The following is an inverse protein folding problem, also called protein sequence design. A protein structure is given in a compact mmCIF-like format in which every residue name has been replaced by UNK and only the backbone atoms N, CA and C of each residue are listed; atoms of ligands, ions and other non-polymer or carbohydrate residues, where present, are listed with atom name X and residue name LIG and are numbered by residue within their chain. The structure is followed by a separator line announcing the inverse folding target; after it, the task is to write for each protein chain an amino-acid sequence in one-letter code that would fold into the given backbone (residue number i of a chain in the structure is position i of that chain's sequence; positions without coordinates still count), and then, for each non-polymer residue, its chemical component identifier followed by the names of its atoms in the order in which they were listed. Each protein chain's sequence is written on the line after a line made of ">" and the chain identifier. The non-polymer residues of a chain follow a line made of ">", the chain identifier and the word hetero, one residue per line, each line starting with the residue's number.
data_IF_437432132896
#
_entry.id   IF_437432132896
#
_cell.length_a   1.000
_cell.length_b   1.000
_cell.length_c   1.000
_cell.angle_alpha   90.00
_cell.angle_beta   90.00
_cell.angle_gamma   90.00
#
_symmetry.space_group_name_H-M   'P 1'
#
loop_
_entity.id
_entity.type
_entity.pdbx_description
1 polymer ?
#
# COMPACT_ATOMS: atom_id res chain seq x y z
N UNK A 1 38.45 71.30 73.80
CA UNK A 1 37.67 71.33 73.30
C UNK A 1 37.67 70.88 71.62
N UNK A 2 37.39 69.78 70.93
CA UNK A 2 37.61 69.58 69.87
C UNK A 2 37.07 68.76 69.24
N UNK A 3 35.50 69.01 68.93
CA UNK A 3 34.56 67.78 67.94
C UNK A 3 35.29 67.27 66.44
N UNK A 4 35.80 65.83 66.79
CA UNK A 4 35.96 65.47 65.60
C UNK A 4 34.76 64.93 64.96
N UNK A 5 34.16 65.84 64.13
CA UNK A 5 32.93 65.19 62.95
C UNK A 5 32.84 64.80 62.30
N UNK A 6 31.75 63.70 62.14
CA UNK A 6 31.98 62.12 61.38
C UNK A 6 32.02 61.90 60.45
N UNK A 7 32.17 60.72 60.31
CA UNK A 7 32.22 59.64 58.87
C UNK A 7 31.03 59.76 58.37
N UNK A 8 30.88 60.92 57.29
CA UNK A 8 29.41 60.94 56.78
C UNK A 8 29.53 61.20 55.32
N UNK A 9 30.68 60.60 54.60
CA UNK A 9 31.00 60.76 52.99
C UNK A 9 31.27 59.56 52.35
N UNK A 10 30.16 58.19 52.72
CA UNK A 10 30.14 57.40 52.17
C UNK A 10 28.92 56.60 51.16
N UNK A 11 28.39 57.22 51.32
CA UNK A 11 26.63 56.83 51.04
C UNK A 11 26.72 57.06 49.10
N UNK A 12 27.41 58.04 48.74
CA UNK A 12 27.03 58.41 47.33
C UNK A 12 28.47 57.70 46.64
N UNK A 13 29.45 57.08 47.17
CA UNK A 13 30.60 56.17 46.40
C UNK A 13 30.29 55.03 46.72
N UNK A 14 29.07 54.79 47.29
CA UNK A 14 28.50 53.23 47.25
C UNK A 14 27.27 52.59 46.37
N UNK A 15 26.66 53.90 46.54
CA UNK A 15 25.63 54.02 45.27
C UNK A 15 26.25 53.87 44.05
N UNK A 16 27.11 54.82 43.97
CA UNK A 16 27.93 54.48 42.32
C UNK A 16 28.38 53.12 42.21
N UNK A 17 28.81 52.77 43.01
CA UNK A 17 29.32 50.81 42.57
C UNK A 17 28.42 49.92 42.57
N UNK A 18 27.59 50.51 43.75
CA UNK A 18 26.27 49.44 43.24
C UNK A 18 25.75 49.59 41.92
N UNK A 19 25.64 50.77 41.44
CA UNK A 19 25.21 50.95 39.87
C UNK A 19 26.17 50.40 39.04
N UNK A 20 27.04 50.41 39.06
CA UNK A 20 28.36 49.89 37.94
C UNK A 20 28.33 48.28 38.70
N UNK A 21 28.20 47.49 39.41
CA UNK A 21 28.04 45.87 39.67
C UNK A 21 26.57 45.47 38.95
N UNK A 22 25.34 46.37 39.24
CA UNK A 22 24.46 46.11 38.64
C UNK A 22 24.32 46.24 36.85
N UNK A 23 24.85 47.18 36.62
CA UNK A 23 25.10 47.18 34.73
C UNK A 23 25.96 46.08 34.25
N UNK A 24 26.93 45.89 35.75
CA UNK A 24 27.87 44.80 34.99
C UNK A 24 27.12 43.67 34.74
N UNK A 25 26.24 43.08 35.80
CA UNK A 25 25.55 41.78 36.09
C UNK A 25 24.41 41.48 34.90
N UNK A 26 23.53 42.84 34.38
CA UNK A 26 22.67 43.05 33.77
C UNK A 26 23.42 42.96 32.55
N UNK A 27 24.91 43.20 31.83
CA UNK A 27 25.12 42.49 30.91
C UNK A 27 26.31 41.36 30.88
N UNK A 28 26.17 40.77 32.05
CA UNK A 28 26.52 39.15 31.86
C UNK A 28 25.37 38.19 31.83
N UNK A 29 24.44 38.38 31.84
CA UNK A 29 23.02 37.95 31.91
C UNK A 29 22.53 38.22 30.23
N UNK A 30 22.36 39.24 29.81
CA UNK A 30 22.46 39.69 28.46
C UNK A 30 23.65 38.74 27.45
N UNK A 31 24.61 39.08 27.97
CA UNK A 31 25.66 37.99 27.24
C UNK A 31 24.70 36.74 27.57
N UNK A 32 24.93 35.83 28.75
CA UNK A 32 24.78 34.63 28.91
C UNK A 32 23.54 34.24 28.06
N UNK A 33 22.31 34.95 27.82
CA UNK A 33 21.13 34.75 27.04
C UNK A 33 20.93 34.94 25.53
N UNK A 34 22.21 35.65 25.04
CA UNK A 34 22.59 35.50 23.65
C UNK A 34 23.72 34.27 23.41
N UNK A 35 24.26 33.97 24.71
CA UNK A 35 25.25 32.40 24.61
C UNK A 35 23.56 31.83 24.08
N UNK A 36 22.92 31.06 25.18
CA UNK A 36 22.56 30.23 25.30
C UNK A 36 21.13 30.34 24.05
N UNK A 37 20.63 31.27 23.87
CA UNK A 37 19.95 32.03 22.30
C UNK A 37 20.96 31.11 21.12
N UNK A 38 22.56 31.39 21.24
CA UNK A 38 23.16 31.11 20.21
C UNK A 38 23.11 29.17 19.81
N UNK A 39 23.35 28.80 21.47
CA UNK A 39 23.46 27.53 21.59
C UNK A 39 22.02 26.69 21.28
N UNK A 40 20.67 27.07 21.11
CA UNK A 40 19.77 26.57 21.39
C UNK A 40 19.39 26.49 19.36
N UNK A 41 19.55 27.95 19.16
CA UNK A 41 19.85 28.15 17.49
C UNK A 41 21.25 27.28 16.61
N UNK A 42 21.99 27.04 17.23
CA UNK A 42 22.56 25.65 17.03
C UNK A 42 22.24 24.30 16.92
N UNK A 43 21.42 23.46 18.18
CA UNK A 43 21.09 22.59 18.79
C UNK A 43 19.76 22.45 17.47
N UNK A 44 18.90 23.34 17.22
CA UNK A 44 17.88 23.48 15.80
C UNK A 44 18.55 23.39 14.79
N UNK A 45 19.50 23.76 14.69
CA UNK A 45 19.98 23.87 13.26
C UNK A 45 21.01 22.51 12.92
N UNK A 46 21.41 21.49 13.96
CA UNK A 46 21.49 20.50 13.76
C UNK A 46 20.45 19.52 13.87
N UNK A 47 19.63 19.50 14.96
CA UNK A 47 18.48 18.72 14.86
C UNK A 47 17.84 18.62 13.20
N UNK A 48 17.43 19.86 12.57
CA UNK A 48 17.24 20.05 11.84
C UNK A 48 18.22 19.55 10.42
N UNK A 49 18.90 19.46 10.29
CA UNK A 49 20.40 18.56 9.58
C UNK A 49 20.02 17.16 9.86
N UNK A 50 19.42 16.48 10.77
CA UNK A 50 19.66 14.96 11.06
C UNK A 50 18.12 14.96 10.67
N UNK A 51 16.91 15.69 10.76
CA UNK A 51 15.39 15.14 10.26
C UNK A 51 15.74 15.31 8.80
N UNK A 52 15.88 16.46 8.61
CA UNK A 52 16.51 16.31 6.84
C UNK A 52 16.98 14.85 6.17
N UNK A 53 18.33 14.45 6.78
CA UNK A 53 19.48 13.48 6.23
C UNK A 53 18.20 12.21 6.23
N UNK A 54 17.37 12.08 7.58
CA UNK A 54 16.75 11.17 7.76
C UNK A 54 15.33 10.71 7.25
N UNK A 55 14.92 11.70 6.62
CA UNK A 55 13.88 12.12 5.48
C UNK A 55 14.26 11.52 4.39
N UNK A 56 15.61 12.63 3.92
CA UNK A 56 16.17 12.00 2.39
C UNK A 56 16.92 10.18 2.36
N UNK A 57 16.63 9.62 3.80
CA UNK A 57 17.13 8.32 3.54
C UNK A 57 15.60 7.88 3.82
N UNK A 58 14.48 7.68 4.03
CA UNK A 58 13.15 7.46 4.16
C UNK A 58 12.69 7.59 2.59
N UNK A 59 12.95 8.34 2.17
CA UNK A 59 12.70 8.74 0.81
C UNK A 59 13.07 7.90 0.19
N UNK A 60 14.54 7.32 -0.37
CA UNK A 60 15.06 6.66 -1.25
C UNK A 60 14.66 5.17 -0.63
N UNK A 61 14.43 4.68 0.61
CA UNK A 61 13.87 3.49 0.79
C UNK A 61 12.44 3.33 -0.10
N UNK A 62 11.51 4.16 0.20
CA UNK A 62 9.89 4.40 0.06
C UNK A 62 10.48 4.40 -1.77
N UNK A 63 11.41 4.83 -2.50
CA UNK A 63 11.25 4.87 -4.17
C UNK A 63 11.64 3.11 -4.53
N UNK A 64 12.52 3.02 -3.90
CA UNK A 64 13.48 1.50 -4.17
C UNK A 64 12.04 0.25 -3.98
N UNK A 65 11.57 0.61 -2.58
CA UNK A 65 10.45 -0.45 -2.16
C UNK A 65 9.60 -0.32 -3.75
N UNK A 66 8.72 1.01 -4.35
CA UNK A 66 7.91 0.83 -4.98
C UNK A 66 8.34 1.06 -6.19
N UNK A 67 9.52 0.70 -6.87
CA UNK A 67 10.21 0.49 -7.86
C UNK A 67 10.39 -1.26 -8.09
N UNK A 68 10.59 -1.99 -6.39
CA UNK A 68 10.90 -3.25 -6.63
C UNK A 68 9.24 -3.62 -6.56
N UNK A 69 8.25 -3.44 -5.84
CA UNK A 69 6.54 -3.40 -6.20
C UNK A 69 6.25 -3.00 -7.14
N UNK A 70 6.62 -2.37 -8.30
CA UNK A 70 6.13 -2.29 -9.56
C UNK A 70 6.38 -3.22 -10.10
N UNK A 71 7.51 -3.74 -10.40
CA UNK A 71 8.20 -4.27 -11.00
C UNK A 71 7.60 -6.02 -10.17
N UNK A 72 7.51 -6.19 -9.56
CA UNK A 72 6.28 -7.64 -8.56
C UNK A 72 5.32 -8.08 -9.41
N UNK A 73 4.42 -6.72 -9.12
CA UNK A 73 3.31 -6.32 -9.84
C UNK A 73 2.61 -6.38 -11.38
N UNK A 74 4.03 -6.05 -11.77
CA UNK A 74 4.19 -6.12 -13.53
C UNK A 74 4.32 -7.44 -13.69
N UNK A 75 5.46 -8.16 -13.22
CA UNK A 75 5.68 -9.69 -13.19
C UNK A 75 4.29 -10.75 -12.98
N UNK A 76 3.87 -10.45 -12.08
CA UNK A 76 2.20 -11.12 -11.65
C UNK A 76 1.64 -10.72 -12.90
N UNK A 77 1.31 -9.14 -13.13
CA UNK A 77 0.24 -9.51 -14.25
C UNK A 77 0.30 -10.14 -15.52
N UNK A 78 1.62 -9.68 -16.23
CA UNK A 78 2.65 -10.68 -16.90
C UNK A 78 1.66 -12.25 -16.98
N UNK A 79 2.22 -12.45 -15.78
CA UNK A 79 2.32 -14.30 -15.40
C UNK A 79 0.54 -14.22 -15.55
N UNK A 80 -0.35 -13.87 -15.35
CA UNK A 80 -1.36 -13.98 -15.34
C UNK A 80 -2.15 -13.65 -16.62
N UNK A 81 -1.85 -12.86 -17.19
CA UNK A 81 -2.06 -13.01 -18.81
C UNK A 81 -1.18 -14.05 -19.68
N UNK A 82 -0.29 -14.22 -19.39
CA UNK A 82 0.71 -15.37 -20.03
C UNK A 82 -0.33 -17.10 -19.88
N UNK A 83 -1.32 -17.09 -18.64
CA UNK A 83 -1.59 -18.28 -18.55
C UNK A 83 -2.69 -18.98 -19.94
N UNK A 84 -2.19 -19.04 -20.65
CA UNK A 84 -3.89 -19.70 -21.49
C UNK A 84 -4.67 -20.79 -20.84
N UNK A 85 -6.18 -20.22 -20.31
CA UNK A 85 -7.23 -20.77 -19.74
C UNK A 85 -7.91 -21.88 -20.64
N UNK A 86 -7.73 -21.63 -22.22
CA UNK A 86 -8.55 -22.11 -22.92
C UNK A 86 -7.40 -23.69 -23.50
N UNK A 87 -7.39 -24.34 -23.12
CA UNK A 87 -6.07 -25.71 -23.18
C UNK A 87 -7.59 -26.03 -24.44
N UNK A 88 -6.73 -26.77 -25.15
CA UNK A 88 -7.15 -27.82 -26.74
C UNK A 88 -8.43 -28.73 -25.49
N UNK A 89 -7.63 -29.26 -24.77
CA UNK A 89 -8.79 -30.33 -23.86
C UNK A 89 -10.30 -29.26 -23.26
N UNK A 90 -10.01 -27.94 -23.26
CA UNK A 90 -11.78 -27.36 -22.48
C UNK A 90 -12.63 -27.35 -23.52
N UNK A 91 -11.78 -26.76 -24.40
CA UNK A 91 -12.73 -26.98 -26.03
C UNK A 91 -13.35 -28.06 -26.33
N UNK A 92 -12.38 -29.39 -26.49
CA UNK A 92 -13.00 -30.27 -26.90
C UNK A 92 -13.65 -30.93 -26.05
N UNK A 93 -14.07 -30.55 -24.22
CA UNK A 93 -14.39 -30.91 -22.97
C UNK A 93 -16.15 -29.93 -23.59
N UNK A 94 -15.87 -28.87 -23.66
CA UNK A 94 -17.40 -28.27 -24.30
C UNK A 94 -17.98 -28.84 -25.29
N UNK A 95 -16.97 -28.78 -26.67
CA UNK A 95 -17.83 -29.15 -27.80
C UNK A 95 -18.53 -30.59 -27.19
N UNK A 96 -17.89 -31.40 -26.86
CA UNK A 96 -18.53 -33.07 -26.72
C UNK A 96 -19.74 -32.83 -25.88
N UNK A 97 -19.90 -32.16 -25.04
CA UNK A 97 -21.35 -31.68 -23.87
C UNK A 97 -22.29 -30.97 -25.19
N UNK A 98 -21.65 -30.09 -25.50
CA UNK A 98 -22.43 -29.99 -26.17
C UNK A 98 -23.54 -30.64 -27.69
N UNK A 99 -22.68 -31.32 -27.94
CA UNK A 99 -22.83 -31.85 -29.24
C UNK A 99 -23.92 -33.45 -28.46
N UNK A 100 -23.56 -33.35 -27.32
CA UNK A 100 -24.06 -34.66 -26.41
C UNK A 100 -25.83 -34.22 -26.47
N UNK A 101 -25.73 -33.23 -25.82
CA UNK A 101 -26.94 -32.46 -25.39
C UNK A 101 -27.82 -32.25 -26.62
N UNK A 102 -27.07 -31.90 -27.53
CA UNK A 102 -27.97 -31.34 -29.29
C UNK A 102 -28.52 -33.19 -29.41
N UNK A 103 -27.62 -34.13 -29.70
CA UNK A 103 -28.30 -35.22 -30.26
C UNK A 103 -29.44 -36.00 -29.07
N UNK A 104 -29.27 -35.76 -27.80
CA UNK A 104 -30.32 -36.04 -27.26
C UNK A 104 -32.09 -35.48 -27.19
N UNK A 105 -31.53 -33.92 -27.75
CA UNK A 105 -32.54 -33.15 -27.85
C UNK A 105 -32.96 -33.25 -29.16
N UNK A 106 -32.17 -34.03 -30.21
CA UNK A 106 -32.58 -34.21 -31.22
C UNK A 106 -33.64 -35.36 -31.65
N UNK A 107 -33.47 -36.18 -30.72
CA UNK A 107 -33.52 -37.50 -30.66
C UNK A 107 -35.74 -37.26 -29.56
N UNK A 108 -35.19 -36.83 -28.80
CA UNK A 108 -36.29 -35.87 -27.87
C UNK A 108 -38.06 -35.32 -28.98
N UNK A 109 -37.04 -34.52 -29.54
CA UNK A 109 -37.92 -34.12 -30.25
C UNK A 109 -38.60 -34.65 -31.78
N UNK A 110 -37.50 -35.56 -32.17
CA UNK A 110 -38.18 -36.37 -33.19
C UNK A 110 -39.09 -37.50 -32.63
N UNK A 111 -39.02 -37.89 -31.38
CA UNK A 111 -40.34 -38.68 -30.75
C UNK A 111 -41.40 -38.21 -30.54
N UNK A 112 -41.63 -37.17 -29.88
CA UNK A 112 -42.31 -35.91 -29.66
C UNK A 112 -43.49 -35.87 -31.16
N UNK A 113 -42.80 -36.21 -32.63
CA UNK A 113 -43.83 -36.09 -33.64
C UNK A 113 -43.92 -37.52 -33.87
N UNK A 114 -43.81 -38.16 -33.19
CA UNK A 114 -43.90 -39.83 -34.09
C UNK A 114 -43.70 -41.13 -32.52
N UNK A 115 -44.90 -40.82 -32.15
CA UNK A 115 -44.12 -41.54 -30.57
C UNK A 115 -44.16 -42.90 -30.48
N UNK A 116 -42.97 -43.70 -30.03
CA UNK A 116 -42.15 -45.03 -29.84
C UNK A 116 -43.19 -45.64 -29.03
N UNK A 117 -43.25 -47.12 -30.11
CA UNK A 117 -44.10 -47.91 -29.17
C UNK A 117 -43.53 -48.33 -27.30
N UNK A 118 -44.27 -48.80 -26.67
CA UNK A 118 -44.09 -48.43 -25.04
C UNK A 118 -42.96 -48.92 -24.78
N UNK A 119 -42.43 -49.85 -25.45
CA UNK A 119 -41.80 -51.37 -25.24
C UNK A 119 -40.39 -50.77 -25.72
N UNK A 120 -40.62 -49.87 -26.80
CA UNK A 120 -38.93 -49.58 -26.98
C UNK A 120 -38.57 -48.25 -26.28
N UNK A 121 -39.73 -47.30 -26.10
CA UNK A 121 -39.81 -45.82 -25.29
C UNK A 121 -39.13 -46.42 -23.67
N UNK A 122 -38.93 -47.80 -23.56
CA UNK A 122 -38.79 -48.16 -22.04
C UNK A 122 -36.92 -48.48 -22.39
N UNK A 123 -36.69 -48.72 -23.53
CA UNK A 123 -35.01 -49.05 -23.36
C UNK A 123 -34.65 -47.72 -24.19
N UNK A 124 -35.28 -46.85 -24.52
CA UNK A 124 -34.64 -45.36 -25.51
C UNK A 124 -34.38 -44.37 -24.25
N UNK A 125 -35.70 -44.04 -22.93
CA UNK A 125 -35.50 -43.79 -22.55
C UNK A 125 -34.04 -43.51 -21.23
N UNK A 126 -33.96 -44.27 -20.91
CA UNK A 126 -32.29 -44.54 -19.54
C UNK A 126 -31.20 -44.14 -20.71
N UNK A 127 -31.30 -44.76 -21.81
CA UNK A 127 -29.93 -44.36 -22.27
C UNK A 127 -29.66 -42.38 -23.01
N UNK A 128 -31.09 -41.82 -23.15
CA UNK A 128 -31.23 -40.64 -23.05
C UNK A 128 -31.01 -39.89 -21.76
N UNK A 129 -31.81 -40.08 -20.74
CA UNK A 129 -31.14 -39.87 -19.59
C UNK A 129 -29.79 -40.03 -19.28
N UNK A 130 -29.01 -41.05 -19.72
CA UNK A 130 -27.69 -41.50 -19.50
C UNK A 130 -26.83 -40.24 -20.16
N UNK A 131 -27.00 -40.36 -21.27
CA UNK A 131 -27.01 -39.08 -22.14
C UNK A 131 -26.94 -37.44 -21.65
N UNK A 132 -28.00 -37.19 -20.97
CA UNK A 132 -27.80 -35.85 -20.04
C UNK A 132 -26.81 -35.79 -19.50
N UNK A 133 -27.19 -37.01 -18.26
CA UNK A 133 -26.49 -36.89 -17.29
C UNK A 133 -24.89 -36.88 -17.54
N UNK A 134 -24.26 -37.53 -18.48
CA UNK A 134 -22.85 -37.18 -19.20
C UNK A 134 -22.79 -36.22 -19.63
N UNK A 135 -23.74 -35.11 -20.12
CA UNK A 135 -23.84 -33.80 -20.57
C UNK A 135 -23.83 -33.10 -19.45
N UNK A 136 -24.30 -33.20 -18.34
CA UNK A 136 -24.27 -32.24 -17.24
C UNK A 136 -22.95 -32.26 -16.65
N UNK A 137 -22.38 -33.39 -16.70
CA UNK A 137 -21.12 -33.87 -15.96
C UNK A 137 -20.17 -33.14 -16.44
N UNK A 138 -19.74 -33.36 -18.26
CA UNK A 138 -19.39 -32.73 -18.75
C UNK A 138 -19.30 -31.26 -18.44
N UNK A 139 -20.10 -30.67 -18.70
CA UNK A 139 -20.15 -29.45 -18.62
C UNK A 139 -19.68 -28.93 -17.29
N UNK A 140 -20.58 -29.43 -15.83
CA UNK A 140 -19.81 -29.76 -14.34
C UNK A 140 -18.19 -29.00 -14.28
N UNK A 141 -17.79 -30.00 -14.86
CA UNK A 141 -16.01 -30.01 -15.35
C UNK A 141 -15.53 -29.39 -15.72
N UNK A 142 -15.85 -28.89 -17.30
CA UNK A 142 -15.87 -27.53 -17.70
C UNK A 142 -15.84 -26.13 -16.85
N UNK A 143 -17.13 -26.15 -16.40
CA UNK A 143 -17.34 -25.09 -15.56
C UNK A 143 -16.21 -25.58 -14.36
N UNK A 144 -15.88 -25.99 -13.59
CA UNK A 144 -14.79 -26.21 -12.17
C UNK A 144 -13.11 -25.68 -12.84
N UNK A 145 -13.44 -26.58 -14.17
CA UNK A 145 -11.73 -27.19 -14.50
C UNK A 145 -11.24 -25.69 -15.52
N UNK A 146 -12.03 -24.60 -15.53
CA UNK A 146 -11.64 -23.60 -17.09
C UNK A 146 -13.05 -22.20 -16.48
N UNK A 147 -14.03 -22.34 -15.97
CA UNK A 147 -14.74 -20.97 -15.29
C UNK A 147 -14.24 -20.52 -14.45
N UNK A 148 -13.82 -21.10 -13.22
CA UNK A 148 -13.76 -21.05 -12.18
C UNK A 148 -12.20 -20.71 -12.01
N UNK A 149 -11.61 -21.02 -12.40
CA UNK A 149 -10.16 -20.22 -13.02
C UNK A 149 -9.93 -19.03 -13.48
N UNK A 150 -11.07 -19.06 -14.48
CA UNK A 150 -10.73 -17.66 -15.46
C UNK A 150 -10.93 -16.61 -14.72
N UNK A 151 -12.35 -16.93 -13.77
CA UNK A 151 -12.96 -15.78 -12.84
C UNK A 151 -11.66 -15.84 -12.04
N UNK A 152 -11.11 -16.46 -10.77
CA UNK A 152 -10.17 -16.21 -10.18
C UNK A 152 -8.79 -15.48 -11.20
N UNK A 153 -8.42 -16.11 -12.36
CA UNK A 153 -7.32 -15.00 -12.58
C UNK A 153 -7.76 -13.56 -13.05
N UNK A 154 -9.32 -13.21 -13.49
CA UNK A 154 -9.72 -11.74 -13.85
C UNK A 154 -9.37 -11.29 -12.85
N UNK A 155 -10.06 -11.63 -11.53
CA UNK A 155 -10.00 -11.01 -10.65
C UNK A 155 -8.64 -10.79 -9.94
N UNK A 156 -7.70 -11.66 -10.08
CA UNK A 156 -6.36 -10.98 -9.98
C UNK A 156 -5.81 -10.32 -11.03
N UNK A 157 -5.78 -10.20 -12.12
CA UNK A 157 -5.67 -9.51 -13.25
C UNK A 157 -6.35 -7.64 -12.95
N UNK A 158 -7.43 -7.78 -12.49
CA UNK A 158 -7.94 -6.34 -11.26
C UNK A 158 -7.26 -5.79 -10.22
N UNK A 159 -7.23 -6.98 -9.43
CA UNK A 159 -5.95 -6.65 -8.29
C UNK A 159 -4.89 -6.37 -9.01
N UNK A 160 -4.02 -7.18 -9.46
CA UNK A 160 -2.67 -6.82 -9.57
C UNK A 160 -2.57 -5.33 -10.50
N UNK A 161 -3.51 -5.05 -11.45
CA UNK A 161 -3.50 -3.65 -12.60
C UNK A 161 -4.22 -2.37 -11.38
N UNK A 162 -4.96 -2.53 -10.61
CA UNK A 162 -5.23 -1.78 -9.00
C UNK A 162 -3.98 -1.15 -8.24
N UNK A 163 -3.02 -2.17 -7.75
CA UNK A 163 -2.18 -1.96 -7.22
C UNK A 163 -1.27 -1.39 -7.67
N UNK A 164 -0.67 -1.86 -9.52
CA UNK A 164 -0.11 -1.13 -10.37
C UNK A 164 -0.39 0.18 -9.87
N UNK A 165 -1.46 0.67 -9.93
CA UNK A 165 -1.87 2.32 -10.50
C UNK A 165 -1.79 2.90 -9.47
N UNK A 166 -1.84 2.07 -8.07
CA UNK A 166 -1.75 2.66 -6.42
C UNK A 166 -0.31 2.84 -6.72
N UNK A 167 0.33 2.07 -7.08
CA UNK A 167 2.20 2.23 -6.43
C UNK A 167 2.29 3.62 -7.85
N UNK A 168 2.16 3.78 -9.20
CA UNK A 168 2.06 4.43 -9.82
C UNK A 168 1.94 5.65 -9.17
N UNK A 169 0.76 6.09 -8.85
CA UNK A 169 0.23 6.97 -8.12
C UNK A 169 1.06 7.45 -7.10
N UNK A 170 1.74 6.31 -6.14
CA UNK A 170 2.39 6.57 -4.50
C UNK A 170 3.87 7.65 -5.78
N UNK A 171 4.73 6.66 -6.46
CA UNK A 171 5.65 7.25 -6.91
C UNK A 171 5.69 8.71 -7.76
N UNK A 172 4.28 8.89 -8.10
CA UNK A 172 4.44 10.56 -8.60
C UNK A 172 4.05 11.28 -7.33
N UNK A 173 3.56 11.14 -6.74
CA UNK A 173 3.44 12.01 -5.52
C UNK A 173 4.84 12.00 -4.94
N UNK A 174 5.50 10.55 -4.65
CA UNK A 174 6.95 11.12 -4.12
C UNK A 174 7.79 11.99 -5.11
N UNK A 175 7.57 11.98 -6.31
CA UNK A 175 8.33 12.79 -7.05
C UNK A 175 7.88 13.90 -7.13
N UNK A 176 6.66 14.48 -6.96
CA UNK A 176 6.12 15.72 -6.90
C UNK A 176 6.43 16.21 -5.34
N UNK A 177 6.82 15.67 -4.45
CA UNK A 177 7.24 15.87 -2.79
C UNK A 177 5.87 16.02 -1.82
N UNK A 178 4.89 15.34 -2.69
CA UNK A 178 3.55 15.16 -1.82
C UNK A 178 3.44 14.33 -0.93
N UNK A 179 4.10 14.19 0.21
CA UNK A 179 4.67 12.98 0.94
C UNK A 179 4.24 13.33 2.46
N UNK A 180 4.26 12.86 3.72
CA UNK A 180 4.04 13.20 5.10
C UNK A 180 5.02 12.21 5.83
N UNK A 181 6.37 12.62 6.09
CA UNK A 181 7.89 11.93 7.14
C UNK A 181 7.05 12.14 8.44
N UNK A 182 6.56 10.60 8.78
CA UNK A 182 6.31 10.88 10.12
C UNK A 182 7.14 9.79 10.56
N UNK A 183 7.23 9.05 11.99
CA UNK A 183 7.71 8.78 12.67
C UNK A 183 7.08 7.69 13.16
N UNK A 184 7.70 6.12 12.30
CA UNK A 184 6.92 4.75 12.50
C UNK A 184 6.86 4.56 13.49
N UNK A 185 5.58 4.31 14.21
CA UNK A 185 5.10 3.23 15.55
C UNK A 185 5.11 2.28 15.98
N UNK A 186 5.28 1.19 14.62
CA UNK A 186 5.44 -0.05 14.41
C UNK A 186 7.01 -0.24 14.03
N UNK A 187 7.23 -1.10 14.68
CA UNK A 187 8.67 -1.54 14.21
C UNK A 187 8.86 -2.19 12.31
N UNK A 188 7.76 -2.71 12.40
CA UNK A 188 7.64 -3.57 10.69
C UNK A 188 7.52 -2.49 9.83
N UNK A 189 7.39 -1.23 10.25
CA UNK A 189 7.17 -0.14 9.04
C UNK A 189 8.52 0.49 8.89
N UNK A 190 9.38 0.18 10.11
CA UNK A 190 10.83 0.99 10.40
C UNK A 190 11.87 0.85 9.11
N UNK A 191 12.29 1.60 8.53
CA UNK A 191 13.82 1.66 8.01
C UNK A 191 14.95 1.18 8.82
N UNK A 192 16.07 0.48 8.24
CA UNK A 192 16.84 0.15 9.16
C UNK A 192 17.75 1.11 9.44
N UNK A 193 18.27 2.25 8.90
CA UNK A 193 18.58 3.39 8.92
C UNK A 193 18.25 5.08 9.23
N UNK A 194 16.52 4.90 9.23
CA UNK A 194 15.62 5.45 9.77
C UNK A 194 14.21 5.71 10.80
N UNK A 195 14.37 6.29 11.48
CA UNK A 195 13.15 6.34 12.52
C UNK A 195 11.74 6.73 11.26
N UNK A 196 12.09 7.31 10.05
CA UNK A 196 10.75 7.96 9.40
C UNK A 196 10.27 7.02 8.04
N UNK A 197 8.67 7.04 8.29
CA UNK A 197 8.06 6.36 7.12
C UNK A 197 7.55 7.33 6.70
N UNK A 198 7.39 7.31 5.39
CA UNK A 198 6.69 8.05 4.20
C UNK A 198 5.25 7.66 3.87
N UNK A 199 4.28 8.66 4.38
CA UNK A 199 3.06 8.41 4.19
C UNK A 199 2.51 9.13 2.95
N UNK A 200 1.56 8.52 2.18
CA UNK A 200 0.92 9.35 0.93
C UNK A 200 -0.11 9.81 1.46
N UNK A 201 -1.03 11.20 1.33
CA UNK A 201 -2.34 11.58 1.32
C UNK A 201 -3.12 10.30 0.44
N UNK A 202 -3.05 9.60 -0.42
CA UNK A 202 -3.98 8.72 -1.44
C UNK A 202 -3.79 7.38 -0.65
N UNK A 203 -3.71 7.05 0.55
CA UNK A 203 -3.75 6.10 1.55
C UNK A 203 -4.99 6.62 2.74
N UNK A 204 -5.65 7.60 2.40
CA UNK A 204 -6.50 7.69 3.46
C UNK A 204 -8.40 8.23 2.82
N UNK A 205 -8.26 7.61 1.63
CA UNK A 205 -9.47 7.24 0.85
C UNK A 205 -10.12 5.88 0.64
#
# INVERSE_FOLDING_TARGET
>A
MARNVPASDRPAVAALRDRRLRMRRAREERAERKRHAREDAARKRKEAKHYARDVAAAVRHTALKLETDRASFAADLAAAKARSLLTGKSLLLLTFAAATAAASSTVIAHYARAPLPLDQAFATMPLLLAGYIVAAFAAWYWLSDVLAPWWMRKDAEIMAARMLTRTDRRASALEAGDYIAAQSLMRAGRWPDTPLEIRFPSDQE
#
